data_IF_574742862977
#
_entry.id   IF_574742862977
#
_cell.length_a   1.000
_cell.length_b   1.000
_cell.length_c   1.000
_cell.angle_alpha   90.00
_cell.angle_beta   90.00
_cell.angle_gamma   90.00
#
_symmetry.space_group_name_H-M   'P 1'
#
loop_
_entity.id
_entity.type
_entity.pdbx_description
1 polymer ?
#
# COMPACT_ATOMS: atom_id res chain seq x y z
N UNK A 1 -0.78 7.70 -0.67
CA UNK A 1 -1.74 7.27 -0.14
C UNK A 1 -3.11 8.02 -0.01
N UNK A 2 -4.64 7.66 -0.53
CA UNK A 2 -5.40 8.42 -0.23
C UNK A 2 -6.72 7.68 1.15
N UNK A 3 -7.19 8.57 1.69
CA UNK A 3 -7.91 8.44 2.70
C UNK A 3 -9.15 9.14 2.49
N UNK A 4 -10.24 8.35 2.15
CA UNK A 4 -11.74 9.22 2.00
C UNK A 4 -12.92 8.34 2.40
N UNK A 5 -13.58 9.00 3.20
CA UNK A 5 -14.92 8.53 3.72
C UNK A 5 -16.21 7.74 2.70
N UNK A 6 -15.97 8.47 1.90
CA UNK A 6 -16.50 8.36 0.44
C UNK A 6 -16.16 6.84 -0.60
N UNK A 7 -15.05 7.01 -0.30
CA UNK A 7 -13.84 5.59 -0.61
C UNK A 7 -13.38 4.23 0.42
N UNK A 8 -13.92 3.17 -0.33
CA UNK A 8 -13.77 2.54 0.74
C UNK A 8 -13.96 2.62 2.41
N UNK A 9 -15.09 3.47 2.39
CA UNK A 9 -15.57 3.52 3.77
C UNK A 9 -14.39 4.33 4.32
N UNK A 10 -13.35 4.83 4.18
CA UNK A 10 -12.33 5.87 4.79
C UNK A 10 -10.83 4.58 4.75
N UNK A 11 -11.28 3.23 4.39
CA UNK A 11 -9.71 2.89 4.37
C UNK A 11 -9.00 3.26 3.78
N UNK A 12 -7.58 2.79 3.93
CA UNK A 12 -6.29 4.03 3.54
C UNK A 12 -6.17 3.05 1.97
N UNK A 13 -6.02 3.59 0.77
CA UNK A 13 -5.86 3.30 -0.54
C UNK A 13 -4.71 3.78 -1.14
N UNK A 14 -4.14 3.24 -2.22
CA UNK A 14 -3.19 3.84 -3.08
C UNK A 14 -3.74 5.00 -3.80
N UNK A 15 -3.41 5.82 -4.12
CA UNK A 15 -3.91 7.07 -4.88
C UNK A 15 -4.36 6.89 -6.38
N UNK A 16 -5.16 7.23 -6.79
CA UNK A 16 -6.13 6.87 -7.97
C UNK A 16 -6.69 5.73 -8.04
N UNK A 17 -6.48 4.50 -7.12
CA UNK A 17 -7.12 3.12 -6.98
C UNK A 17 -7.85 2.74 -6.00
N UNK A 18 -9.03 1.46 -5.52
CA UNK A 18 -9.60 1.50 -4.67
C UNK A 18 -8.91 0.36 -4.58
N UNK A 19 -7.26 -0.13 -4.48
CA UNK A 19 -6.55 -0.66 -3.58
C UNK A 19 -6.21 -0.44 -2.65
N UNK A 20 -6.52 -1.34 -0.84
CA UNK A 20 -6.40 -0.90 0.36
C UNK A 20 -4.98 -0.95 0.25
N UNK A 21 -4.20 -0.43 1.54
CA UNK A 21 -2.90 -0.89 1.51
C UNK A 21 -2.72 -1.73 2.07
N UNK A 22 -4.10 -2.14 3.05
CA UNK A 22 -4.17 -3.85 3.34
C UNK A 22 -3.61 -4.73 2.46
N UNK A 23 -4.13 -4.66 1.43
CA UNK A 23 -4.05 -6.11 0.20
C UNK A 23 -2.35 -5.77 -0.06
N UNK A 24 -1.82 -4.97 0.06
CA UNK A 24 -0.39 -4.84 -0.09
C UNK A 24 0.20 -5.44 0.87
N UNK A 25 -0.01 -4.94 2.22
CA UNK A 25 0.38 -5.76 3.49
C UNK A 25 0.57 -7.10 3.83
N UNK A 26 -1.08 -7.37 3.63
CA UNK A 26 -1.01 -9.12 3.25
C UNK A 26 -0.51 -9.92 2.64
N UNK A 27 -0.46 -9.04 1.40
CA UNK A 27 0.29 -9.67 0.18
C UNK A 27 2.26 -10.02 0.60
N UNK A 28 2.43 -8.93 1.02
CA UNK A 28 3.79 -9.29 1.87
C UNK A 28 3.83 -9.88 2.82
N UNK A 29 2.94 -10.66 3.12
CA UNK A 29 3.23 -11.56 4.49
C UNK A 29 2.74 -12.75 3.77
N UNK A 30 2.33 -12.99 2.63
CA UNK A 30 2.88 -14.16 2.27
C UNK A 30 3.85 -14.67 1.65
N UNK A 31 3.84 -16.23 0.89
CA UNK A 31 5.28 -16.23 -0.23
C UNK A 31 5.01 -16.13 -1.51
N UNK A 32 4.28 -15.05 -1.81
CA UNK A 32 4.07 -14.81 -3.26
C UNK A 32 5.27 -13.31 -3.45
N UNK A 33 5.63 -13.90 -4.94
CA UNK A 33 6.30 -12.54 -5.32
C UNK A 33 6.19 -11.30 -5.60
N UNK A 34 6.55 -10.34 -5.05
CA UNK A 34 6.36 -8.31 -4.93
C UNK A 34 5.89 -8.32 -6.67
N UNK A 35 6.47 -9.25 -7.78
CA UNK A 35 5.80 -8.73 -9.18
C UNK A 35 4.37 -9.22 -9.31
N UNK A 36 3.77 -10.37 -8.50
CA UNK A 36 2.36 -10.98 -8.66
C UNK A 36 1.53 -9.79 -8.01
N UNK A 37 1.62 -9.34 -7.05
CA UNK A 37 1.07 -8.05 -6.22
C UNK A 37 1.17 -7.04 -7.79
N UNK A 38 1.90 -6.43 -8.50
CA UNK A 38 1.85 -5.59 -9.40
C UNK A 38 1.55 -6.07 -11.03
N UNK A 39 1.43 -6.96 -10.95
CA UNK A 39 0.69 -7.96 -12.09
C UNK A 39 -0.73 -8.08 -11.63
N UNK A 40 -1.16 -8.00 -10.64
CA UNK A 40 -2.71 -8.38 -10.12
C UNK A 40 -3.33 -7.28 -9.67
N UNK A 41 -2.54 -5.38 -9.40
CA UNK A 41 -2.50 -4.44 -9.09
C UNK A 41 -2.12 -3.78 -10.19
N UNK A 42 -2.17 -3.25 -11.62
CA UNK A 42 -2.02 -3.08 -12.59
C UNK A 42 -1.55 -1.31 -11.90
N UNK A 43 -2.67 -0.78 -11.47
CA UNK A 43 -2.54 0.87 -11.06
C UNK A 43 -1.97 1.12 -10.02
N UNK A 44 -1.30 0.33 -9.08
CA UNK A 44 -0.67 0.75 -8.25
C UNK A 44 0.59 0.58 -8.36
N UNK A 45 1.11 2.19 -8.58
CA UNK A 45 2.66 1.99 -9.37
C UNK A 45 3.69 1.98 -8.00
N UNK A 46 5.00 1.49 -8.53
CA UNK A 46 6.09 1.45 -7.54
C UNK A 46 6.86 2.27 -6.28
N UNK A 47 6.26 3.47 -7.36
CA UNK A 47 6.84 4.59 -6.79
C UNK A 47 5.75 4.96 -5.41
N UNK A 48 4.43 4.76 -5.64
CA UNK A 48 3.11 4.71 -4.45
C UNK A 48 4.11 3.56 -3.58
N UNK A 49 4.40 2.45 -3.87
CA UNK A 49 4.67 1.49 -2.68
C UNK A 49 6.39 1.55 -2.07
N UNK A 50 7.02 2.30 -2.51
CA UNK A 50 8.24 3.18 -1.92
C UNK A 50 7.88 4.00 -0.98
N UNK A 51 6.79 4.70 -1.10
CA UNK A 51 6.34 6.48 -0.68
C UNK A 51 5.95 5.87 0.67
N UNK A 52 5.13 4.26 0.60
CA UNK A 52 4.93 3.73 1.96
C UNK A 52 4.83 3.38 2.70
N UNK A 53 6.37 2.63 1.89
CA UNK A 53 7.68 2.13 3.21
C UNK A 53 8.50 3.06 3.46
N UNK A 54 8.61 4.04 2.77
CA UNK A 54 9.21 5.33 3.70
C UNK A 54 8.67 5.95 5.01
N UNK A 55 7.57 6.26 4.10
CA UNK A 55 6.83 6.81 5.59
C UNK A 55 6.57 5.67 6.71
N UNK A 56 6.12 4.12 6.38
CA UNK A 56 6.71 3.12 7.47
C UNK A 56 7.66 2.89 8.07
N UNK A 57 8.47 3.53 7.65
CA UNK A 57 10.09 3.18 8.24
C UNK A 57 10.21 4.57 9.02
N UNK A 58 9.65 5.39 8.80
CA UNK A 58 9.90 6.96 9.62
C UNK A 58 9.42 6.78 11.10
N UNK A 59 8.26 6.15 11.09
CA UNK A 59 7.37 5.52 11.88
C UNK A 59 7.96 4.76 13.10
N UNK A 60 8.41 3.46 12.57
CA UNK A 60 9.01 2.29 12.89
C UNK A 60 10.31 3.45 13.71
N UNK A 61 11.28 3.88 13.14
CA UNK A 61 12.20 4.10 13.37
C UNK A 61 12.27 5.72 13.91
N UNK A 62 11.55 6.52 13.78
CA UNK A 62 11.22 7.80 15.06
C UNK A 62 11.24 7.37 15.94
N UNK A 63 10.37 6.27 16.31
CA UNK A 63 9.99 5.76 17.95
C UNK A 63 11.22 5.44 18.87
N UNK A 64 12.37 5.68 18.16
CA UNK A 64 13.47 5.28 19.58
C UNK A 64 13.75 7.14 19.95
#
# INVERSE_FOLDING_TARGET
MNIDPEVMSGAPVFKGTRVPIQTFVDHMGSDDDIRDFFDGFPGVSREQVIELLEEAKERVFAAT
#
